data_IF_944007908491
#
_entry.id   IF_944007908491
#
_cell.length_a   1.000
_cell.length_b   1.000
_cell.length_c   1.000
_cell.angle_alpha   90.00
_cell.angle_beta   90.00
_cell.angle_gamma   90.00
#
_symmetry.space_group_name_H-M   'P 1'
#
loop_
_entity.id
_entity.type
_entity.pdbx_description
1 polymer ?
#
# COMPACT_ATOMS: atom_id res chain seq x y z
N UNK A 1 -2.60 -35.18 3.09
CA UNK A 1 -1.78 -34.36 3.27
C UNK A 1 -1.66 -33.18 3.90
N UNK A 2 -0.97 -33.16 4.71
CA UNK A 2 -1.13 -32.51 6.34
C UNK A 2 -1.78 -30.53 6.16
N UNK A 3 -2.69 -30.58 6.85
CA UNK A 3 -2.90 -28.97 6.32
C UNK A 3 -2.36 -28.13 7.26
N UNK A 4 -1.26 -28.57 8.26
CA UNK A 4 -0.42 -27.85 9.68
C UNK A 4 0.33 -26.92 9.48
N UNK A 5 0.44 -26.23 8.23
CA UNK A 5 1.48 -25.28 7.94
C UNK A 5 0.53 -23.74 7.53
N UNK A 6 -0.02 -23.83 7.31
CA UNK A 6 -0.71 -22.38 7.22
C UNK A 6 -0.63 -21.20 8.17
N UNK A 7 0.41 -20.52 7.65
CA UNK A 7 1.12 -18.92 8.96
C UNK A 7 -0.38 -18.71 8.89
N UNK A 8 -0.13 -17.87 9.89
CA UNK A 8 -0.75 -16.27 11.06
C UNK A 8 -1.03 -15.79 10.38
N UNK A 9 -2.89 -15.41 9.61
CA UNK A 9 -3.09 -14.21 8.57
C UNK A 9 -2.60 -13.13 9.64
N UNK A 10 -2.42 -11.85 8.81
CA UNK A 10 -2.27 -10.49 9.49
C UNK A 10 -2.96 -10.11 9.65
N UNK A 11 -3.17 -9.55 10.76
CA UNK A 11 -4.26 -8.41 11.51
C UNK A 11 -4.47 -7.23 10.84
N UNK A 12 -5.52 -6.70 9.89
CA UNK A 12 -5.52 -5.73 9.22
C UNK A 12 -6.49 -4.19 9.73
N UNK A 13 -5.75 -3.42 9.95
CA UNK A 13 -6.75 -2.29 10.16
C UNK A 13 -6.56 -1.37 8.79
N UNK A 14 -7.88 -0.58 8.64
CA UNK A 14 -8.01 0.19 7.32
C UNK A 14 -8.26 1.67 7.89
N UNK A 15 -7.73 2.97 7.71
CA UNK A 15 -8.94 3.58 8.15
C UNK A 15 -8.38 5.22 6.89
N UNK A 16 -9.72 5.61 6.55
CA UNK A 16 -9.20 6.83 5.14
C UNK A 16 -10.44 8.08 6.33
N UNK A 17 -9.57 9.29 5.73
CA UNK A 17 -10.22 10.00 6.21
C UNK A 17 -9.81 11.52 5.28
N UNK A 18 -11.19 11.50 3.87
CA UNK A 18 -10.80 12.80 2.72
C UNK A 18 -10.77 13.85 3.47
N UNK A 19 -9.88 14.87 2.73
CA UNK A 19 -9.79 16.02 3.05
C UNK A 19 -11.22 17.05 2.30
N UNK A 20 -11.50 16.57 1.29
CA UNK A 20 -12.75 17.11 0.21
C UNK A 20 -13.94 16.10 0.49
N UNK A 21 -15.16 15.90 0.25
CA UNK A 21 -16.30 14.97 -0.10
C UNK A 21 -15.42 13.83 -1.23
N UNK A 22 -14.62 14.09 -2.67
CA UNK A 22 -14.33 13.34 -2.90
C UNK A 22 -12.68 13.07 -2.98
N UNK A 23 -11.92 12.23 -2.89
CA UNK A 23 -10.18 12.66 -2.75
C UNK A 23 -9.74 11.12 -3.83
N UNK A 24 -8.38 11.39 -4.04
CA UNK A 24 -7.56 10.87 -5.07
C UNK A 24 -7.22 9.26 -4.12
N UNK A 25 -7.04 9.47 -3.05
CA UNK A 25 -6.42 8.22 -1.94
C UNK A 25 -7.33 7.37 -2.02
N UNK A 26 -6.49 6.19 -2.03
CA UNK A 26 -7.52 4.57 -1.62
C UNK A 26 -6.81 4.32 -1.40
N UNK A 27 -7.11 2.97 -0.24
CA UNK A 27 -6.60 1.26 0.15
C UNK A 27 -7.54 0.42 -0.24
N UNK A 28 -6.82 -0.61 -0.37
CA UNK A 28 -7.37 -1.94 -0.18
C UNK A 28 -6.67 -2.90 0.76
N UNK A 29 -7.55 -3.70 1.29
CA UNK A 29 -6.96 -5.03 1.62
C UNK A 29 -7.94 -6.14 1.69
N UNK A 30 -7.68 -7.41 0.88
CA UNK A 30 -8.15 -8.94 -0.04
C UNK A 30 -6.93 -9.74 0.74
N UNK A 31 -7.70 -11.43 0.93
CA UNK A 31 -7.28 -11.94 1.16
C UNK A 31 -7.52 -13.39 -0.51
N UNK A 32 -6.29 -13.29 -0.79
CA UNK A 32 -6.50 -14.52 -1.66
C UNK A 32 -5.23 -15.99 -1.36
N UNK A 33 -6.20 -17.37 -1.03
CA UNK A 33 -5.43 -18.66 -0.86
C UNK A 33 -4.94 -18.02 0.49
N UNK A 34 -3.60 -18.74 0.27
CA UNK A 34 -2.45 -18.05 1.67
C UNK A 34 -2.03 -16.99 1.58
N UNK A 35 -1.97 -15.80 1.55
CA UNK A 35 -1.77 -14.62 0.63
C UNK A 35 -2.59 -13.06 1.05
N UNK A 36 -2.04 -12.46 1.60
CA UNK A 36 -3.57 -11.06 1.89
C UNK A 36 -2.15 -9.94 1.18
N UNK A 37 -3.31 -9.51 0.27
CA UNK A 37 -2.80 -8.03 -0.08
C UNK A 37 -3.34 -6.85 0.51
N UNK A 38 -2.52 -5.94 0.57
CA UNK A 38 -2.41 -4.16 0.92
C UNK A 38 -2.03 -3.83 0.24
N UNK A 39 -2.77 -2.25 -0.23
CA UNK A 39 -2.68 -1.72 -0.99
C UNK A 39 -2.76 0.06 -0.50
N UNK A 40 -2.10 0.93 -1.15
CA UNK A 40 -2.22 2.62 -0.37
C UNK A 40 -2.05 3.19 -1.98
N UNK A 41 -3.11 3.91 -2.31
CA UNK A 41 -2.48 4.85 -3.89
C UNK A 41 -3.36 6.15 -3.15
N UNK A 42 -2.63 7.09 -4.03
CA UNK A 42 -2.89 8.50 -4.41
C UNK A 42 -3.38 8.67 -5.76
N UNK A 43 -4.28 9.14 -6.44
CA UNK A 43 -4.84 9.40 -7.55
C UNK A 43 -3.92 10.69 -7.88
N UNK A 44 -3.45 11.27 -9.06
CA UNK A 44 -3.59 12.90 -9.29
C UNK A 44 -4.55 13.40 -9.16
N UNK A 45 -4.78 15.39 -8.93
CA UNK A 45 -6.05 15.91 -9.07
C UNK A 45 -6.82 15.46 -7.95
N UNK A 46 -7.93 15.88 -8.02
CA UNK A 46 -8.79 15.98 -6.50
C UNK A 46 -10.78 16.50 -7.28
N UNK A 47 -11.43 15.87 -6.42
CA UNK A 47 -12.45 16.27 -6.88
C UNK A 47 -13.43 14.64 -8.20
N UNK A 48 -14.27 14.50 -8.88
CA UNK A 48 -14.98 13.67 -9.18
C UNK A 48 -14.73 13.21 -10.05
N UNK A 49 -13.51 13.51 -11.29
CA UNK A 49 -12.71 13.32 -12.18
C UNK A 49 -11.29 11.54 -11.45
N UNK A 50 -10.62 12.52 -10.17
CA UNK A 50 -9.91 12.04 -9.76
C UNK A 50 -10.55 10.42 -9.08
N UNK A 51 -11.50 11.02 -8.37
CA UNK A 51 -12.60 9.43 -7.78
C UNK A 51 -13.25 8.77 -8.68
N UNK A 52 -13.63 8.75 -10.10
CA UNK A 52 -14.25 7.99 -10.81
C UNK A 52 -12.48 7.40 -11.67
N UNK A 53 -11.63 7.73 -11.81
CA UNK A 53 -10.31 7.32 -12.43
C UNK A 53 -9.85 6.52 -10.73
N UNK A 54 -10.19 7.04 -9.88
CA UNK A 54 -9.78 6.12 -8.83
C UNK A 54 -10.55 4.42 -8.44
N UNK A 55 -11.60 4.28 -9.15
CA UNK A 55 -12.09 3.35 -9.12
C UNK A 55 -12.46 2.20 -10.11
N UNK A 56 -11.84 2.95 -11.25
CA UNK A 56 -11.56 1.99 -12.07
C UNK A 56 -10.11 1.37 -11.86
N UNK A 57 -9.08 2.45 -11.98
CA UNK A 57 -7.69 1.80 -11.43
C UNK A 57 -7.80 0.81 -9.94
N UNK A 58 -8.99 0.85 -8.94
CA UNK A 58 -8.94 0.35 -7.90
C UNK A 58 -9.27 -1.33 -8.67
N UNK A 59 -10.18 -1.14 -9.37
CA UNK A 59 -10.98 -2.50 -9.77
C UNK A 59 -9.85 -3.09 -10.70
N UNK A 60 -9.03 -2.55 -11.54
CA UNK A 60 -8.48 -3.34 -12.19
C UNK A 60 -6.84 -3.97 -11.65
N UNK A 61 -6.22 -3.10 -10.58
CA UNK A 61 -5.42 -3.16 -9.64
C UNK A 61 -5.72 -5.11 -9.36
N UNK A 62 -6.91 -4.57 -8.35
CA UNK A 62 -7.96 -6.03 -7.85
C UNK A 62 -7.90 -7.05 -9.07
N UNK A 63 -8.65 -6.61 -10.38
CA UNK A 63 -8.91 -8.06 -11.10
C UNK A 63 -7.03 -8.58 -11.77
N UNK A 64 -6.41 -7.56 -11.54
CA UNK A 64 -5.04 -8.38 -12.35
C UNK A 64 -4.53 -8.89 -10.70
N UNK A 65 -4.54 -8.71 -9.64
CA UNK A 65 -3.81 -9.25 -8.99
C UNK A 65 -4.81 -10.87 -8.68
N UNK A 66 -6.03 -10.81 -8.60
CA UNK A 66 -6.81 -11.73 -8.61
C UNK A 66 -6.45 -12.89 -9.59
N UNK A 67 -5.88 -12.54 -10.32
CA UNK A 67 -5.48 -13.49 -12.10
C UNK A 67 -4.42 -13.95 -11.96
N UNK A 68 -3.12 -13.09 -11.10
CA UNK A 68 -2.12 -13.74 -10.97
C UNK A 68 -2.18 -14.60 -9.86
N UNK A 69 -2.76 -14.33 -9.18
CA UNK A 69 -2.96 -15.51 -7.92
C UNK A 69 -3.85 -17.00 -8.54
N UNK A 70 -4.59 -16.58 -9.48
CA UNK A 70 -5.23 -18.03 -10.18
C UNK A 70 -4.31 -19.08 -11.06
N UNK A 71 -3.26 -18.15 -11.60
CA UNK A 71 -2.50 -18.97 -12.44
C UNK A 71 -1.12 -19.60 -11.71
N UNK A 72 -0.80 -21.15 -11.84
CA UNK A 72 -0.29 -22.35 -11.19
C UNK A 72 1.35 -21.99 -11.22
N UNK A 73 1.95 -20.98 -11.96
CA UNK A 73 3.09 -20.46 -12.32
C UNK A 73 3.51 -19.59 -10.95
N UNK A 74 4.46 -20.40 -10.27
CA UNK A 74 5.00 -19.56 -9.00
C UNK A 74 5.86 -18.50 -9.66
N UNK A 75 6.10 -17.80 -10.53
CA UNK A 75 7.26 -17.54 -11.48
C UNK A 75 6.59 -15.73 -12.28
N UNK A 76 5.65 -15.71 -12.02
CA UNK A 76 4.80 -14.61 -12.46
C UNK A 76 5.15 -13.57 -11.40
N UNK A 77 5.73 -12.21 -10.97
CA UNK A 77 6.32 -11.80 -10.40
C UNK A 77 4.93 -10.41 -10.28
N UNK A 78 5.00 -9.80 -8.90
CA UNK A 78 3.94 -8.83 -8.92
C UNK A 78 4.22 -7.50 -9.63
N UNK A 79 5.30 -7.13 -10.25
CA UNK A 79 5.43 -6.12 -10.73
C UNK A 79 4.98 -6.07 -12.50
N UNK A 80 4.46 -7.60 -12.63
CA UNK A 80 3.79 -7.79 -14.20
C UNK A 80 2.33 -7.45 -13.89
N UNK A 81 1.70 -7.61 -12.68
CA UNK A 81 0.48 -7.26 -12.24
C UNK A 81 0.69 -5.51 -12.63
N UNK A 82 1.38 -4.82 -11.68
CA UNK A 82 1.69 -3.56 -12.34
C UNK A 82 2.09 -2.78 -13.32
N UNK A 83 2.81 -3.97 -14.18
CA UNK A 83 2.85 -3.47 -15.56
C UNK A 83 1.86 -3.78 -16.17
N UNK A 84 1.18 -4.79 -15.80
CA UNK A 84 -0.07 -4.84 -16.93
C UNK A 84 -1.52 -3.53 -17.17
N UNK A 85 -1.29 -3.10 -15.73
CA UNK A 85 -2.08 -1.77 -15.28
C UNK A 85 -1.59 -0.36 -15.84
N UNK A 86 -0.49 -0.43 -15.63
CA UNK A 86 0.24 0.75 -16.14
C UNK A 86 0.24 0.78 -17.72
N UNK A 87 0.24 0.08 -18.95
CA UNK A 87 0.04 -0.23 -19.73
C UNK A 87 -0.92 0.07 -20.31
N UNK A 88 -2.04 -0.24 -19.30
CA UNK A 88 -3.58 -0.09 -20.04
C UNK A 88 -3.84 1.31 -19.72
N UNK A 89 -3.73 2.14 -18.46
CA UNK A 89 -3.96 3.26 -18.13
C UNK A 89 -3.51 4.36 -18.56
N UNK A 90 -1.89 4.22 -19.44
CA UNK A 90 -1.40 4.97 -20.32
C UNK A 90 -1.69 4.87 -21.44
N UNK A 91 -1.95 4.03 -22.01
CA UNK A 91 -2.67 3.56 -23.31
C UNK A 91 -4.23 4.13 -23.85
N UNK A 92 -5.05 3.23 -22.98
CA UNK A 92 -6.23 3.70 -23.18
C UNK A 92 -6.84 5.36 -22.55
N UNK A 93 -5.95 5.61 -21.59
CA UNK A 93 -6.61 7.18 -20.79
C UNK A 93 -5.46 7.99 -20.51
N UNK A 94 -4.59 7.96 -22.07
CA UNK A 94 -3.71 8.97 -22.06
C UNK A 94 -4.24 10.58 -22.37
N UNK A 95 -5.26 10.41 -22.96
CA UNK A 95 -6.20 12.01 -22.84
C UNK A 95 -6.71 12.98 -21.60
N UNK A 96 -6.40 12.05 -20.49
CA UNK A 96 -6.89 12.10 -19.14
C UNK A 96 -5.87 12.70 -18.46
N UNK A 97 -4.61 12.41 -18.96
CA UNK A 97 -3.28 13.27 -18.53
C UNK A 97 -3.22 12.43 -16.40
N UNK A 98 -3.84 12.11 -16.09
CA UNK A 98 -3.90 11.18 -14.96
C UNK A 98 -2.95 10.28 -14.14
N UNK A 99 -2.44 10.01 -13.86
CA UNK A 99 -1.64 9.08 -13.16
C UNK A 99 -1.95 8.64 -11.37
N UNK A 100 -1.47 7.85 -10.66
CA UNK A 100 -1.64 7.21 -9.39
C UNK A 100 -0.06 6.93 -9.03
N UNK A 101 0.06 7.33 -7.65
CA UNK A 101 1.19 7.08 -6.92
C UNK A 101 0.57 5.37 -6.36
N UNK A 102 1.38 4.31 -6.36
CA UNK A 102 1.10 3.20 -5.60
C UNK A 102 2.33 2.39 -4.67
N UNK A 103 1.21 2.06 -3.45
CA UNK A 103 2.20 0.72 -2.82
C UNK A 103 1.42 -0.27 -3.08
N UNK A 104 1.96 -1.35 -3.60
CA UNK A 104 1.07 -2.67 -3.32
C UNK A 104 1.82 -3.97 -2.95
N UNK A 105 1.52 -4.26 -1.92
CA UNK A 105 2.31 -5.36 -1.54
C UNK A 105 1.57 -6.74 -1.13
N UNK A 106 2.02 -7.89 -1.07
CA UNK A 106 1.38 -9.24 -0.95
C UNK A 106 2.29 -10.39 0.32
N UNK A 107 1.54 -9.99 0.96
CA UNK A 107 1.87 -10.89 2.40
C UNK A 107 1.70 -12.29 2.13
N UNK A 108 2.79 -13.06 2.08
CA UNK A 108 3.07 -14.57 2.24
C UNK A 108 2.88 -15.22 3.70
N UNK A 109 1.57 -15.86 4.23
CA UNK A 109 1.59 -16.24 5.70
C UNK A 109 2.55 -17.16 5.76
N UNK A 110 2.78 -18.21 4.81
CA UNK A 110 3.53 -19.27 5.38
C UNK A 110 5.36 -19.10 5.35
N UNK A 111 5.31 -18.27 4.05
CA UNK A 111 7.02 -17.74 4.12
C UNK A 111 7.29 -16.42 4.67
N UNK A 112 6.71 -16.05 5.63
CA UNK A 112 6.60 -14.63 6.26
C UNK A 112 7.55 -13.47 5.53
N UNK A 113 7.39 -13.44 4.12
CA UNK A 113 7.79 -12.72 2.98
C UNK A 113 6.50 -11.45 2.19
N UNK A 114 7.09 -10.34 2.49
CA UNK A 114 6.26 -9.30 2.33
C UNK A 114 7.05 -8.79 0.85
N UNK A 115 6.19 -9.38 -0.54
CA UNK A 115 6.72 -9.30 -1.95
C UNK A 115 5.90 -7.73 -2.52
N UNK A 116 6.48 -6.88 -2.53
CA UNK A 116 6.06 -5.85 -2.99
C UNK A 116 6.61 -4.76 -4.25
N UNK A 117 5.66 -3.78 -4.64
CA UNK A 117 6.11 -2.83 -5.88
C UNK A 117 5.96 -1.30 -5.24
N UNK A 118 6.66 -0.63 -4.95
CA UNK A 118 6.52 0.97 -4.76
C UNK A 118 6.98 1.53 -6.11
N UNK A 119 5.54 2.58 -6.19
CA UNK A 119 5.67 3.19 -8.05
C UNK A 119 5.13 4.66 -7.28
N UNK A 120 6.09 5.68 -7.25
CA UNK A 120 5.91 6.45 -6.57
C UNK A 120 5.32 6.99 -5.42
N UNK A 121 5.03 6.25 -4.90
CA UNK A 121 3.74 6.41 -3.33
C UNK A 121 5.00 6.68 -2.22
N UNK A 122 4.48 6.99 -1.01
CA UNK A 122 4.67 7.35 0.34
C UNK A 122 5.57 5.91 0.55
N UNK A 123 6.61 6.18 1.37
CA UNK A 123 7.67 4.59 1.67
C UNK A 123 6.71 4.20 2.65
N UNK A 124 6.26 2.72 3.02
CA UNK A 124 5.33 2.37 4.07
C UNK A 124 6.55 2.22 5.23
N UNK A 125 5.94 2.36 6.10
CA UNK A 125 7.16 1.82 7.32
C UNK A 125 6.70 0.33 7.86
N UNK A 126 7.60 -0.88 7.90
CA UNK A 126 7.85 -1.61 8.32
C UNK A 126 9.16 -1.79 9.50
N UNK A 127 8.07 -1.95 11.22
CA UNK A 127 9.03 -2.48 12.08
C UNK A 127 9.43 -3.78 12.36
N UNK A 128 9.74 -4.46 12.85
CA UNK A 128 10.11 -5.77 12.89
C UNK A 128 9.99 -6.26 14.74
N UNK A 129 10.00 -7.28 15.21
CA UNK A 129 9.50 -7.43 16.57
C UNK A 129 10.74 -6.86 17.53
N UNK A 130 11.97 -6.06 17.03
CA UNK A 130 12.91 -5.94 17.41
C UNK A 130 12.90 -4.47 17.71
N UNK A 131 11.76 -3.91 17.09
CA UNK A 131 11.82 -1.88 16.85
C UNK A 131 12.87 -1.68 15.49
N UNK A 132 13.73 -2.40 15.05
CA UNK A 132 14.13 -2.14 14.13
C UNK A 132 13.55 -1.69 12.83
N UNK A 133 13.47 -0.57 11.82
CA UNK A 133 12.77 -0.32 10.70
C UNK A 133 13.46 -0.87 9.56
N UNK A 134 12.47 -0.97 8.45
CA UNK A 134 13.18 -1.72 6.86
C UNK A 134 13.26 -1.19 6.16
N UNK A 135 14.02 -0.91 5.31
CA UNK A 135 13.63 0.54 4.19
C UNK A 135 13.09 -0.31 3.45
N UNK A 136 12.57 0.44 2.29
CA UNK A 136 11.82 0.10 0.93
C UNK A 136 12.51 0.69 -0.01
N UNK A 137 12.48 -0.23 -1.12
CA UNK A 137 13.38 0.84 -2.57
C UNK A 137 12.33 1.32 -3.23
N UNK A 138 12.62 2.01 -4.10
CA UNK A 138 12.10 2.14 -5.06
C UNK A 138 11.56 1.26 -6.39
N UNK A 139 10.57 0.96 -6.59
CA UNK A 139 9.96 -0.10 -7.97
C UNK A 139 10.07 0.79 -9.16
N UNK A 140 9.47 2.21 -9.29
CA UNK A 140 9.13 2.37 -10.16
C UNK A 140 8.54 3.98 -10.65
N UNK A 141 8.11 4.16 -11.62
CA UNK A 141 7.39 5.35 -11.21
C UNK A 141 5.65 5.63 -11.53
N UNK A 142 5.20 6.78 -11.18
CA UNK A 142 3.82 6.33 -10.68
C UNK A 142 3.31 5.68 -12.01
N UNK A 143 2.09 4.91 -11.29
CA UNK A 143 1.69 4.30 -12.86
C UNK A 143 0.45 5.39 -13.40
N UNK A 144 0.71 5.01 -14.73
CA UNK A 144 -0.23 5.77 -15.51
C UNK A 144 0.62 7.12 -16.40
N UNK A 145 1.65 7.01 -15.99
CA UNK A 145 2.30 8.43 -16.56
C UNK A 145 3.64 8.28 -17.81
N UNK A 146 3.99 7.07 -17.65
CA UNK A 146 4.58 6.73 -18.59
C UNK A 146 4.51 5.46 -19.54
N UNK A 147 3.86 4.85 -20.75
CA UNK A 147 3.74 3.78 -21.43
C UNK A 147 5.19 2.83 -21.22
N UNK A 148 5.08 1.57 -21.23
CA UNK A 148 5.91 0.52 -20.71
C UNK A 148 7.10 1.18 -19.80
N UNK A 149 6.43 1.56 -18.68
CA UNK A 149 7.41 2.14 -17.75
C UNK A 149 7.71 0.53 -17.00
N UNK A 150 9.34 0.42 -16.49
CA UNK A 150 9.92 -0.83 -15.83
C UNK A 150 9.23 -0.60 -14.27
N UNK A 151 8.83 -1.41 -14.08
CA UNK A 151 8.87 -2.07 -12.30
C UNK A 151 9.61 -3.32 -11.95
N UNK A 152 9.85 -2.94 -10.73
CA UNK A 152 10.64 -4.18 -10.18
C UNK A 152 10.02 -4.76 -8.86
N UNK A 153 9.79 -5.89 -8.66
CA UNK A 153 9.09 -6.77 -7.90
C UNK A 153 10.30 -6.38 -6.64
N UNK A 154 9.93 -6.11 -5.34
CA UNK A 154 11.12 -6.35 -4.18
C UNK A 154 10.65 -7.29 -3.22
N UNK A 155 11.41 -8.05 -2.60
CA UNK A 155 10.54 -8.57 -1.38
C UNK A 155 11.49 -8.36 0.33
N UNK A 156 10.83 -8.35 0.86
CA UNK A 156 11.24 -8.28 2.64
C UNK A 156 10.42 -9.51 3.21
N UNK A 157 11.40 -9.62 4.45
CA UNK A 157 11.03 -11.16 5.53
C UNK A 157 10.57 -10.23 6.86
N UNK A 158 9.96 -11.11 7.31
CA UNK A 158 9.27 -10.20 8.91
C UNK A 158 8.92 -11.31 9.74
N UNK A 159 8.78 -10.72 10.70
CA UNK A 159 8.65 -11.93 11.95
C UNK A 159 7.07 -11.54 12.24
N UNK A 160 6.74 -12.36 12.95
CA UNK A 160 5.17 -12.64 13.61
C UNK A 160 5.19 -11.18 14.25
N UNK A 161 6.00 -10.52 14.98
CA UNK A 161 5.42 -9.66 15.40
C UNK A 161 5.70 -7.70 14.67
N UNK A 162 6.13 -7.74 13.50
CA UNK A 162 6.09 -7.11 12.60
C UNK A 162 4.97 -5.89 12.71
N UNK A 163 5.38 -4.73 12.11
CA UNK A 163 4.10 -3.69 12.06
C UNK A 163 4.55 -3.24 10.72
N UNK A 164 3.77 -3.66 9.91
CA UNK A 164 3.66 -2.81 8.08
C UNK A 164 2.49 -1.61 8.55
N UNK A 165 2.65 -0.25 7.82
CA UNK A 165 2.03 1.12 7.87
C UNK A 165 2.24 1.55 6.01
N UNK A 166 0.99 1.66 5.75
CA UNK A 166 1.35 2.13 4.46
C UNK A 166 0.34 3.53 4.71
N UNK A 167 0.33 4.94 4.68
CA UNK A 167 -0.37 5.76 4.30
C UNK A 167 0.01 6.42 3.11
N UNK A 168 -0.70 7.83 3.04
CA UNK A 168 -0.82 8.57 1.98
C UNK A 168 0.07 10.08 2.65
N UNK A 169 0.62 10.76 1.74
CA UNK A 169 1.22 12.30 2.17
C UNK A 169 -0.04 13.13 2.97
N UNK A 170 -1.20 12.94 3.02
CA UNK A 170 -2.20 13.37 3.49
C UNK A 170 -1.93 13.53 5.23
N UNK A 171 -1.04 12.93 5.86
CA UNK A 171 -0.64 11.90 7.31
C UNK A 171 0.07 12.63 7.57
N UNK A 172 1.30 13.10 6.63
CA UNK A 172 2.50 13.24 7.27
C UNK A 172 2.95 15.00 6.79
N UNK A 173 1.94 15.44 5.58
CA UNK A 173 1.46 16.87 5.46
C UNK A 173 0.24 17.62 6.18
N UNK A 174 -0.35 16.78 6.98
CA UNK A 174 -1.18 17.19 7.84
C UNK A 174 -1.00 18.74 9.14
N UNK A 175 -1.55 19.22 9.23
CA UNK A 175 -0.83 20.70 9.41
C UNK A 175 -1.76 21.33 10.98
N UNK A 176 -0.97 21.74 12.01
CA UNK A 176 -1.18 21.76 13.15
C UNK A 176 -1.78 22.97 13.20
N UNK A 177 -2.35 23.82 14.14
CA UNK A 177 -3.25 25.38 13.46
C UNK A 177 -2.50 26.32 13.72
N UNK A 178 -0.48 26.02 13.93
CA UNK A 178 0.43 26.83 13.96
C UNK A 178 0.54 27.07 12.37
N UNK A 179 0.44 26.14 11.50
CA UNK A 179 0.83 25.67 10.60
C UNK A 179 1.46 24.49 10.23
N UNK A 180 2.57 24.21 11.14
CA UNK A 180 3.37 23.01 11.39
C UNK A 180 3.32 21.72 10.74
N UNK A 181 3.90 20.92 9.73
CA UNK A 181 3.36 19.83 9.18
C UNK A 181 3.63 18.52 10.30
N UNK A 182 2.96 17.58 10.55
CA UNK A 182 2.74 16.69 11.06
C UNK A 182 4.60 15.56 11.18
N UNK A 183 4.96 15.50 9.82
CA UNK A 183 6.02 15.03 9.55
C UNK A 183 6.11 13.49 9.91
N UNK A 184 7.47 13.07 8.72
CA UNK A 184 7.66 11.78 9.06
C UNK A 184 8.05 11.38 9.91
N UNK A 185 9.23 11.75 11.17
CA UNK A 185 10.00 11.55 11.99
C UNK A 185 8.84 11.82 12.89
N UNK A 186 7.48 11.99 13.28
CA UNK A 186 6.78 12.22 14.47
C UNK A 186 5.76 10.64 14.13
N UNK A 187 5.33 10.48 12.63
CA UNK A 187 4.96 9.23 12.90
C UNK A 187 5.56 8.05 12.80
N UNK A 188 7.19 8.01 12.43
CA UNK A 188 8.02 7.10 13.03
C UNK A 188 7.99 7.03 14.55
N UNK A 189 8.18 8.04 15.30
CA UNK A 189 7.99 7.86 16.44
C UNK A 189 6.55 7.13 17.17
N UNK A 190 5.99 7.82 16.92
CA UNK A 190 4.38 7.35 17.21
C UNK A 190 4.74 5.39 16.96
N UNK A 191 4.81 5.32 15.50
CA UNK A 191 4.32 3.62 15.91
C UNK A 191 5.35 2.94 16.55
N UNK A 192 6.75 3.77 16.46
CA UNK A 192 7.70 3.09 17.28
C UNK A 192 6.92 2.50 19.14
N UNK A 193 6.69 3.70 19.71
CA UNK A 193 5.64 3.67 21.02
C UNK A 193 4.52 2.61 20.91
N UNK A 194 4.18 2.40 19.86
CA UNK A 194 2.91 1.67 19.69
C UNK A 194 3.51 0.51 19.64
N UNK A 195 4.39 0.41 18.93
CA UNK A 195 5.29 -1.26 19.11
C UNK A 195 5.81 -1.87 20.86
N UNK A 196 6.35 -0.89 21.18
CA UNK A 196 6.96 -1.02 22.68
C UNK A 196 5.48 -1.48 23.36
N UNK A 197 4.43 -0.96 23.40
CA UNK A 197 3.09 -1.26 24.38
C UNK A 197 2.40 -2.06 23.61
N UNK A 198 2.74 -3.23 22.83
CA UNK A 198 2.09 -3.64 22.20
C UNK A 198 0.67 -3.52 21.46
N UNK A 199 0.43 -2.32 20.82
CA UNK A 199 -1.17 -1.84 20.61
C UNK A 199 -1.80 -2.65 19.43
N UNK A 200 -2.76 -3.09 19.31
CA UNK A 200 -3.25 -3.74 17.96
C UNK A 200 -3.89 -2.59 17.10
N UNK A 201 -3.25 -2.80 16.11
CA UNK A 201 -3.55 -2.42 14.31
C UNK A 201 -5.16 -1.48 14.74
N UNK A 202 -6.11 -1.97 15.32
CA UNK A 202 -6.97 -0.99 15.55
C UNK A 202 -6.79 0.50 16.36
N UNK A 203 -5.76 0.09 17.60
CA UNK A 203 -5.78 1.24 18.25
C UNK A 203 -4.78 2.39 17.47
N UNK A 204 -3.86 1.80 15.89
CA UNK A 204 -3.34 2.91 15.28
C UNK A 204 -4.47 3.83 14.71
N UNK A 205 -5.35 3.79 14.41
CA UNK A 205 -6.58 4.23 13.65
C UNK A 205 -7.23 5.20 14.50
N UNK A 206 -7.04 4.77 16.30
CA UNK A 206 -7.77 5.72 16.85
C UNK A 206 -6.66 6.55 17.31
N UNK A 207 -5.95 6.39 17.25
CA UNK A 207 -4.68 7.47 17.55
C UNK A 207 -4.34 8.45 16.15
N UNK A 208 -4.79 8.16 15.52
CA UNK A 208 -4.76 8.94 14.20
C UNK A 208 -6.14 9.82 13.54
N UNK A 209 -7.00 9.30 14.91
CA UNK A 209 -8.56 10.11 14.98
C UNK A 209 -7.91 11.51 15.73
N UNK A 210 -7.33 11.47 16.52
CA UNK A 210 -7.08 12.26 17.27
C UNK A 210 -6.26 13.81 16.84
N UNK A 211 -5.57 13.65 15.84
CA UNK A 211 -4.96 14.90 14.93
C UNK A 211 -6.36 15.29 14.37
N UNK A 212 -6.95 16.32 14.46
CA UNK A 212 -7.74 16.57 13.88
C UNK A 212 -7.23 18.09 13.04
#
# INVERSE_FOLDING_TARGET
>A
GDRSDVGKQPDVSLFMRPALNAGGDWYDAFDLDNKTFVIVADVCDKGVGAALFMSVFRSLIRYAAENWCAEPSESEPLDEVVSSVNNYMSTEHEDMAMFATLFIGCISHSAKRLDYVLAGHEEPILINSRGLQQQFEVSGPAIGLFPEAEYNMKSLFFDEDSILVGYSDGVVDARDPEGQSYGHERLLQLIANMKQQKVSAKNLIDVAKIFK
#
